data_IF_059966712078
#
_entry.id   IF_059966712078
#
_cell.length_a   1.000
_cell.length_b   1.000
_cell.length_c   1.000
_cell.angle_alpha   90.00
_cell.angle_beta   90.00
_cell.angle_gamma   90.00
#
_symmetry.space_group_name_H-M   'P 1'
#
loop_
_entity.id
_entity.type
_entity.pdbx_description
1 polymer ?
#
# COMPACT_ATOMS: atom_id res chain seq x y z
N UNK A 1 -57.25 -17.07 4.42
CA UNK A 1 -57.19 -18.55 4.47
C UNK A 1 -55.73 -18.93 5.39
N UNK A 2 -56.12 -19.37 6.53
CA UNK A 2 -55.40 -19.92 7.45
C UNK A 2 -54.54 -21.33 6.56
N UNK A 3 -53.07 -21.24 5.70
CA UNK A 3 -52.13 -21.99 5.87
C UNK A 3 -52.15 -22.89 7.01
N UNK A 4 -52.28 -24.04 6.43
CA UNK A 4 -52.05 -25.10 7.45
C UNK A 4 -50.50 -25.15 7.71
N UNK A 5 -50.43 -25.84 9.29
CA UNK A 5 -48.87 -26.28 10.12
C UNK A 5 -47.81 -27.12 9.10
N UNK A 6 -48.65 -27.73 7.93
CA UNK A 6 -47.36 -28.73 7.22
C UNK A 6 -46.89 -27.31 6.23
N UNK A 7 -47.87 -26.29 5.31
CA UNK A 7 -47.34 -25.09 4.55
C UNK A 7 -46.90 -24.33 5.25
N UNK A 8 -47.02 -23.61 6.20
CA UNK A 8 -45.96 -23.17 7.12
C UNK A 8 -44.65 -23.65 7.73
N UNK A 9 -44.56 -24.97 7.89
CA UNK A 9 -43.16 -25.95 7.97
C UNK A 9 -42.47 -25.67 6.99
N UNK A 10 -42.99 -25.71 5.14
CA UNK A 10 -42.16 -25.91 4.10
C UNK A 10 -42.26 -24.15 3.99
N UNK A 11 -42.91 -23.47 3.79
CA UNK A 11 -42.49 -22.08 3.91
C UNK A 11 -40.74 -21.41 4.74
N UNK A 12 -41.28 -22.01 6.29
CA UNK A 12 -40.24 -21.48 6.63
C UNK A 12 -38.82 -22.22 6.21
N UNK A 13 -38.73 -23.26 6.02
CA UNK A 13 -37.81 -24.63 5.37
C UNK A 13 -37.00 -23.93 4.28
N UNK A 14 -38.11 -23.55 3.41
CA UNK A 14 -37.58 -22.43 2.13
C UNK A 14 -37.08 -21.63 2.45
N UNK A 15 -37.61 -20.76 3.22
CA UNK A 15 -36.91 -18.91 3.65
C UNK A 15 -35.29 -19.73 4.36
N UNK A 16 -35.18 -20.70 5.06
CA UNK A 16 -34.09 -20.98 5.88
C UNK A 16 -33.04 -21.42 4.80
N UNK A 17 -33.31 -22.13 3.92
CA UNK A 17 -32.57 -23.15 2.83
C UNK A 17 -31.64 -21.58 1.98
N UNK A 18 -32.95 -20.78 1.35
CA UNK A 18 -32.10 -19.31 0.56
C UNK A 18 -31.23 -18.68 1.56
N UNK A 19 -31.48 -18.56 2.93
CA UNK A 19 -30.54 -17.66 3.22
C UNK A 19 -29.41 -18.09 3.91
N UNK A 20 -29.61 -19.36 3.82
CA UNK A 20 -28.25 -20.31 4.20
C UNK A 20 -27.10 -20.40 2.81
N UNK A 21 -28.19 -20.17 1.62
CA UNK A 21 -27.27 -19.98 0.19
C UNK A 21 -26.87 -18.97 0.15
N UNK A 22 -27.46 -17.35 0.96
CA UNK A 22 -26.94 -16.25 0.36
C UNK A 22 -25.92 -16.10 1.49
N UNK A 23 -25.87 -16.26 2.11
CA UNK A 23 -24.78 -16.13 3.24
C UNK A 23 -23.28 -16.89 2.48
N UNK A 24 -23.63 -18.16 2.37
CA UNK A 24 -22.57 -18.97 1.90
C UNK A 24 -21.29 -18.42 0.65
N UNK A 25 -22.56 -17.75 -0.17
CA UNK A 25 -21.67 -17.18 -1.52
C UNK A 25 -21.85 -15.83 -1.19
N UNK A 26 -22.00 -14.67 -0.26
CA UNK A 26 -21.26 -13.97 0.51
C UNK A 26 -20.18 -13.88 0.80
N UNK A 27 -19.98 -14.52 1.90
CA UNK A 27 -18.61 -15.47 2.53
C UNK A 27 -17.75 -15.63 1.62
N UNK A 28 -17.82 -16.05 0.28
CA UNK A 28 -17.02 -16.91 -0.56
C UNK A 28 -16.68 -15.32 -1.48
N UNK A 29 -17.56 -14.72 -1.52
CA UNK A 29 -17.26 -13.12 -2.68
C UNK A 29 -16.21 -12.44 -1.55
N UNK A 30 -16.52 -12.31 -0.72
CA UNK A 30 -15.40 -11.92 0.51
C UNK A 30 -14.00 -12.08 0.29
N UNK A 31 -13.76 -13.87 0.55
CA UNK A 31 -12.92 -13.98 0.57
C UNK A 31 -11.75 -13.92 -0.16
N UNK A 32 -12.52 -14.03 -1.56
CA UNK A 32 -11.75 -13.50 -2.50
C UNK A 32 -11.31 -12.21 -3.19
N UNK A 33 -12.14 -11.61 -2.29
CA UNK A 33 -11.94 -9.74 -2.45
C UNK A 33 -10.57 -9.72 -1.56
N UNK A 34 -10.42 -9.74 -0.49
CA UNK A 34 -9.74 -10.16 0.33
C UNK A 34 -8.21 -10.82 -0.07
N UNK A 35 -8.33 -11.76 -0.61
CA UNK A 35 -7.03 -12.25 -1.00
C UNK A 35 -6.83 -11.83 -2.32
N UNK A 36 -7.69 -11.04 -3.06
CA UNK A 36 -7.35 -10.01 -3.91
C UNK A 36 -6.09 -9.21 -3.65
N UNK A 37 -6.93 -8.09 -2.48
CA UNK A 37 -6.38 -7.02 -1.99
C UNK A 37 -5.32 -7.58 -1.32
N UNK A 38 -4.91 -8.16 -0.39
CA UNK A 38 -3.47 -8.72 -0.12
C UNK A 38 -2.17 -8.96 -1.03
N UNK A 39 -2.82 -9.69 -2.20
CA UNK A 39 -1.92 -9.72 -2.98
C UNK A 39 -1.44 -8.70 -3.86
N UNK A 40 -2.37 -7.65 -3.99
CA UNK A 40 -1.97 -6.07 -4.44
C UNK A 40 -1.06 -5.60 -3.19
N UNK A 41 -1.59 -5.52 -2.26
CA UNK A 41 -0.51 -4.74 -1.39
C UNK A 41 1.14 -5.38 -1.04
N UNK A 42 1.07 -6.37 -1.75
CA UNK A 42 2.51 -7.16 -1.42
C UNK A 42 3.30 -6.92 -2.54
N UNK A 43 2.50 -6.56 -3.86
CA UNK A 43 2.87 -5.87 -5.01
C UNK A 43 3.42 -4.81 -4.97
N UNK A 44 2.90 -3.87 -4.18
CA UNK A 44 3.41 -2.20 -3.95
C UNK A 44 4.45 -2.27 -2.68
N UNK A 45 4.39 -3.15 -1.70
CA UNK A 45 5.48 -2.81 -0.92
C UNK A 45 6.86 -3.28 -1.11
N UNK A 46 7.19 -4.04 -2.36
CA UNK A 46 8.57 -4.13 -2.67
C UNK A 46 9.19 -3.09 -3.37
N UNK A 47 8.49 -2.29 -4.47
CA UNK A 47 8.86 -1.37 -5.35
C UNK A 47 8.52 0.30 -4.61
N UNK A 48 7.87 0.23 -3.89
CA UNK A 48 7.11 1.28 -3.47
C UNK A 48 7.34 2.29 -2.22
N UNK A 49 8.09 1.16 -1.41
CA UNK A 49 8.30 1.63 0.14
C UNK A 49 9.63 2.78 0.16
N UNK A 50 10.24 3.37 -1.39
CA UNK A 50 11.38 4.09 -1.10
C UNK A 50 11.23 5.42 -1.65
N UNK A 51 10.07 6.40 -2.09
CA UNK A 51 9.34 6.99 -2.48
C UNK A 51 8.03 7.89 -2.16
N UNK A 52 7.42 7.09 -1.29
CA UNK A 52 6.57 7.33 -0.65
C UNK A 52 5.94 7.54 0.92
N UNK A 53 6.49 7.53 1.64
CA UNK A 53 6.48 8.01 3.34
C UNK A 53 5.47 8.67 3.34
N UNK A 54 4.52 8.38 4.27
CA UNK A 54 3.81 9.25 5.12
C UNK A 54 4.16 10.78 5.11
N UNK A 55 3.11 11.76 4.66
CA UNK A 55 3.59 13.28 4.98
C UNK A 55 3.77 13.49 6.49
N UNK A 56 5.37 12.99 6.57
CA UNK A 56 5.50 13.91 7.63
C UNK A 56 5.92 15.66 7.22
N UNK A 57 4.91 15.97 8.35
CA UNK A 57 4.50 17.29 8.63
C UNK A 57 5.97 18.03 8.10
N UNK A 58 5.72 18.52 7.15
CA UNK A 58 7.21 19.23 6.53
C UNK A 58 7.16 20.64 7.49
N UNK A 59 7.72 20.20 8.34
CA UNK A 59 8.24 21.26 9.46
C UNK A 59 9.75 21.88 8.48
N UNK A 60 9.66 23.34 8.55
CA UNK A 60 11.15 24.03 8.43
C UNK A 60 12.34 23.73 9.25
N UNK A 61 12.04 23.73 10.44
CA UNK A 61 13.20 23.70 11.34
C UNK A 61 13.96 22.28 11.45
N UNK A 62 12.61 20.94 11.21
CA UNK A 62 13.29 19.99 11.18
C UNK A 62 14.02 19.53 9.93
N UNK A 63 13.77 20.37 8.96
CA UNK A 63 14.33 20.17 7.86
C UNK A 63 15.80 20.65 7.43
N UNK A 64 15.44 21.76 8.22
CA UNK A 64 16.97 22.67 8.02
C UNK A 64 18.08 22.36 9.66
N UNK A 65 17.47 21.21 10.41
CA UNK A 65 18.21 20.70 11.49
C UNK A 65 18.13 18.73 11.46
N UNK A 66 18.68 18.49 10.03
CA UNK A 66 18.52 17.03 9.89
C UNK A 66 20.20 16.29 10.80
N UNK A 67 19.70 15.58 11.58
CA UNK A 67 20.91 14.94 11.86
C UNK A 67 22.00 14.35 11.12
N UNK A 68 21.78 13.67 9.78
CA UNK A 68 22.59 13.15 8.76
C UNK A 68 22.42 13.77 7.37
N UNK A 69 22.79 15.19 7.24
CA UNK A 69 22.11 15.56 5.89
C UNK A 69 22.46 15.10 4.75
N UNK A 70 24.05 14.35 5.18
CA UNK A 70 24.46 13.61 3.73
C UNK A 70 23.86 12.44 3.72
N UNK A 71 23.43 11.66 4.52
CA UNK A 71 23.05 10.60 4.16
C UNK A 71 21.47 11.03 3.63
N UNK A 72 20.75 12.31 4.16
CA UNK A 72 19.81 12.58 3.55
C UNK A 72 19.49 12.67 2.16
N UNK A 73 20.41 13.43 1.86
CA UNK A 73 21.19 13.94 0.30
C UNK A 73 21.13 12.24 -0.75
N UNK A 74 21.56 11.84 0.05
CA UNK A 74 22.06 10.08 -0.99
C UNK A 74 20.87 9.81 -1.30
N UNK A 75 19.91 9.98 -0.51
CA UNK A 75 18.25 9.15 -1.17
C UNK A 75 17.70 10.07 -2.10
N UNK A 76 17.79 11.51 -2.47
CA UNK A 76 17.76 12.21 -3.30
C UNK A 76 18.72 11.82 -4.90
N UNK A 77 19.92 11.71 -4.24
CA UNK A 77 21.19 11.06 -5.43
C UNK A 77 20.72 10.35 -6.10
N UNK A 78 20.44 9.37 -5.44
CA UNK A 78 20.23 7.99 -5.68
C UNK A 78 19.34 7.50 -7.30
N UNK A 79 18.02 8.43 -7.03
CA UNK A 79 17.09 8.41 -8.49
C UNK A 79 17.95 9.53 -9.26
N UNK A 80 18.59 10.01 -8.82
CA UNK A 80 19.15 11.16 -10.09
C UNK A 80 20.30 10.13 -10.56
N UNK A 81 21.01 10.14 -10.28
CA UNK A 81 22.28 8.87 -10.58
C UNK A 81 22.03 7.69 -11.47
N UNK A 82 20.53 6.77 -11.24
CA UNK A 82 19.49 6.40 -12.09
C UNK A 82 19.34 6.93 -13.42
N UNK A 83 18.44 7.85 -13.11
CA UNK A 83 17.37 9.02 -14.28
C UNK A 83 18.19 9.80 -15.22
N UNK A 84 18.95 10.14 -14.49
CA UNK A 84 19.75 11.17 -15.39
C UNK A 84 21.25 11.41 -15.14
N UNK A 85 21.82 10.40 -15.69
CA UNK A 85 23.15 9.75 -15.69
C UNK A 85 23.84 10.58 -16.69
N UNK A 86 23.27 11.41 -17.54
CA UNK A 86 24.13 11.99 -19.00
C UNK A 86 23.98 13.58 -18.56
N UNK A 87 22.95 14.06 -17.42
CA UNK A 87 23.60 15.71 -16.97
C UNK A 87 25.03 15.76 -15.68
N UNK A 88 25.69 16.37 -16.66
CA UNK A 88 26.81 16.64 -15.87
C UNK A 88 26.60 16.79 -14.17
N UNK A 89 25.42 18.38 -13.88
CA UNK A 89 25.15 18.31 -12.44
C UNK A 89 24.87 16.91 -11.26
N UNK A 90 24.47 15.89 -12.03
CA UNK A 90 24.17 14.91 -11.08
C UNK A 90 25.84 14.04 -10.57
N UNK A 91 26.62 14.30 -11.64
CA UNK A 91 28.16 14.08 -11.02
C UNK A 91 28.49 14.99 -10.01
N UNK A 92 28.55 16.31 -10.57
CA UNK A 92 28.62 17.30 -9.68
C UNK A 92 28.42 16.81 -8.03
N UNK A 93 26.97 16.83 -8.05
CA UNK A 93 26.24 16.41 -6.43
C UNK A 93 26.41 15.44 -5.97
N UNK A 94 26.85 14.05 -6.33
CA UNK A 94 27.50 13.09 -5.92
C UNK A 94 29.19 13.39 -5.93
N UNK A 95 30.34 14.20 -6.56
CA UNK A 95 31.04 13.92 -6.00
C UNK A 95 31.15 15.11 -4.64
N UNK A 96 30.03 16.42 -4.86
CA UNK A 96 30.61 16.97 -3.55
C UNK A 96 29.64 16.17 -2.13
N UNK A 97 28.73 15.50 -2.40
CA UNK A 97 28.35 14.38 -1.40
C UNK A 97 29.60 13.85 -1.13
N UNK A 98 29.87 12.47 -1.72
CA UNK A 98 31.23 11.73 -0.96
C UNK A 98 32.13 12.40 -0.74
N UNK A 99 32.74 13.47 -1.53
CA UNK A 99 33.69 14.20 -0.96
C UNK A 99 33.82 15.22 0.83
N UNK A 100 32.35 14.93 1.01
CA UNK A 100 31.96 15.46 2.19
C UNK A 100 32.25 14.56 2.94
N UNK A 101 31.94 13.38 2.71
CA UNK A 101 31.58 11.93 3.67
C UNK A 101 33.00 11.22 3.48
N UNK A 102 34.10 11.98 3.24
CA UNK A 102 35.48 11.39 3.26
C UNK A 102 35.69 9.63 2.20
N UNK A 103 34.48 10.01 1.09
CA UNK A 103 34.60 8.87 0.12
C UNK A 103 34.68 9.21 -0.97
#
# INVERSE_FOLDING_TARGET
ANMSDKELKKLRNKQRRAQKKAQLEEEKKNAEKEKQQRNQKKKKDDDDEEIGGPKEELIPEKLAKVEAPLEEAIKFLTPLKNLVKNKIETHLFAFEIYFRKGR
#
